data_IF_220700563265
#
_entry.id   IF_220700563265
#
_cell.length_a   1.000
_cell.length_b   1.000
_cell.length_c   1.000
_cell.angle_alpha   90.00
_cell.angle_beta   90.00
_cell.angle_gamma   90.00
#
_symmetry.space_group_name_H-M   'P 1'
#
loop_
_entity.id
_entity.type
_entity.pdbx_description
1 polymer ?
#
# COMPACT_ATOMS: atom_id res chain seq x y z
N UNK A 1 56.28 12.24 24.66
CA UNK A 1 54.72 11.47 25.51
C UNK A 1 53.70 10.66 24.85
N UNK A 2 53.41 9.78 25.35
CA UNK A 2 53.56 8.31 25.39
C UNK A 2 52.73 7.63 24.81
N UNK A 3 53.12 6.41 23.38
CA UNK A 3 52.24 4.96 23.46
C UNK A 3 50.96 5.32 22.65
N UNK A 4 50.85 4.80 21.55
CA UNK A 4 49.95 4.01 20.92
C UNK A 4 49.46 2.95 21.90
N UNK A 5 48.14 2.44 22.53
CA UNK A 5 47.83 0.87 22.21
C UNK A 5 46.70 0.75 21.97
N UNK A 6 46.41 0.09 21.17
CA UNK A 6 45.36 -1.05 21.09
C UNK A 6 44.08 -0.73 20.36
N UNK A 7 43.92 -0.90 19.32
CA UNK A 7 42.80 -1.55 18.39
C UNK A 7 41.47 -1.89 19.72
N UNK A 8 40.63 -1.31 19.58
CA UNK A 8 39.34 -1.73 20.17
C UNK A 8 38.57 -2.15 19.36
N UNK A 9 37.56 -3.36 20.05
CA UNK A 9 37.56 -3.95 18.29
C UNK A 9 36.35 -3.20 17.76
N UNK A 10 36.36 -3.74 16.31
CA UNK A 10 35.22 -3.97 15.25
C UNK A 10 34.05 -4.47 16.19
N UNK A 11 32.99 -2.97 16.61
CA UNK A 11 31.60 -3.28 16.55
C UNK A 11 31.08 -4.01 16.25
N UNK A 12 30.61 -5.40 16.86
CA UNK A 12 29.82 -6.56 16.29
C UNK A 12 28.83 -6.07 15.70
N UNK A 13 28.25 -5.86 14.47
CA UNK A 13 27.11 -5.90 14.20
C UNK A 13 26.36 -7.18 14.73
N UNK A 14 25.62 -6.31 15.75
CA UNK A 14 24.57 -6.99 16.74
C UNK A 14 23.87 -7.87 15.30
N UNK A 15 23.03 -9.54 15.76
CA UNK A 15 22.96 -10.04 14.58
C UNK A 15 21.88 -8.99 14.86
N UNK A 16 21.17 -8.67 12.85
CA UNK A 16 19.95 -8.19 12.78
C UNK A 16 19.33 -8.92 13.35
N UNK A 17 18.02 -8.27 14.25
CA UNK A 17 16.95 -8.94 14.41
C UNK A 17 15.95 -9.19 13.32
N UNK A 18 15.69 -10.67 13.73
CA UNK A 18 15.19 -10.87 12.43
C UNK A 18 13.66 -9.94 11.97
N UNK A 19 14.40 -9.60 10.43
CA UNK A 19 13.55 -8.70 10.05
C UNK A 19 11.69 -9.43 9.93
N UNK A 20 10.78 -8.22 10.84
CA UNK A 20 9.50 -8.66 11.55
C UNK A 20 8.85 -9.43 9.96
N UNK A 21 8.95 -10.37 9.99
CA UNK A 21 7.60 -11.51 9.17
C UNK A 21 7.29 -10.29 8.22
N UNK A 22 6.97 -10.12 6.53
CA UNK A 22 6.34 -9.11 6.09
C UNK A 22 4.99 -9.16 6.47
N UNK A 23 4.24 -8.41 7.07
CA UNK A 23 2.88 -8.60 7.58
C UNK A 23 2.02 -9.10 6.44
N UNK A 24 0.87 -10.00 6.38
CA UNK A 24 0.51 -10.68 5.45
C UNK A 24 -0.35 -9.27 4.28
N UNK A 25 0.16 -9.11 3.14
CA UNK A 25 -0.21 -8.04 2.27
C UNK A 25 -1.64 -7.61 2.46
N UNK A 26 -2.32 -6.77 3.20
CA UNK A 26 -4.06 -7.00 2.66
C UNK A 26 -4.23 -7.30 1.45
N UNK A 27 -5.21 -8.55 1.50
CA UNK A 27 -5.80 -9.35 0.53
C UNK A 27 -6.10 -8.84 -0.62
N UNK A 28 -5.55 -8.20 -1.53
CA UNK A 28 -5.25 -7.18 -2.62
C UNK A 28 -6.75 -7.19 -3.64
N UNK A 29 -8.21 -6.74 -2.63
CA UNK A 29 -9.29 -6.62 -2.90
C UNK A 29 -8.63 -6.13 -4.29
N UNK A 30 -8.80 -6.57 -5.93
CA UNK A 30 -8.78 -6.03 -6.80
C UNK A 30 -10.06 -5.23 -7.25
N UNK A 31 -10.28 -4.01 -7.32
CA UNK A 31 -11.59 -3.30 -7.97
C UNK A 31 -12.13 -3.62 -9.10
N UNK A 32 -13.59 -3.51 -8.53
CA UNK A 32 -14.37 -4.07 -9.88
C UNK A 32 -14.15 -3.29 -10.69
N UNK A 33 -13.65 -3.53 -11.99
CA UNK A 33 -13.47 -2.46 -12.86
C UNK A 33 -14.66 -2.22 -13.52
N UNK A 34 -15.83 -2.64 -14.01
CA UNK A 34 -17.17 -2.75 -14.36
C UNK A 34 -17.48 -1.46 -13.44
N UNK A 35 -17.31 -2.04 -12.01
CA UNK A 35 -18.38 -0.60 -11.57
C UNK A 35 -17.31 0.83 -11.10
N UNK A 36 -16.13 0.40 -11.29
CA UNK A 36 -14.99 1.61 -11.56
C UNK A 36 -15.84 2.63 -12.64
N UNK A 37 -15.25 1.76 -13.96
CA UNK A 37 -15.76 2.35 -15.66
C UNK A 37 -17.67 3.07 -15.53
N UNK A 38 -18.42 2.38 -15.02
CA UNK A 38 -19.78 2.58 -14.73
C UNK A 38 -19.43 4.38 -14.02
N UNK A 39 -19.09 4.38 -12.89
CA UNK A 39 -19.08 5.41 -11.66
C UNK A 39 -18.15 6.56 -12.45
N UNK A 40 -17.20 6.15 -13.13
CA UNK A 40 -16.62 7.04 -13.57
C UNK A 40 -17.07 8.08 -14.88
N UNK A 41 -18.04 6.81 -15.90
CA UNK A 41 -18.55 7.71 -16.73
C UNK A 41 -20.09 8.68 -16.20
N UNK A 42 -20.84 8.17 -14.98
CA UNK A 42 -21.79 8.63 -14.54
C UNK A 42 -21.57 9.89 -13.99
N UNK A 43 -20.17 10.27 -13.14
CA UNK A 43 -19.81 11.02 -12.00
C UNK A 43 -19.18 12.72 -13.31
N UNK A 44 -18.50 11.96 -14.17
CA UNK A 44 -18.09 13.12 -15.25
C UNK A 44 -19.55 13.52 -16.09
N UNK A 45 -20.18 12.72 -16.29
CA UNK A 45 -21.14 12.99 -17.04
C UNK A 45 -22.30 14.22 -15.84
N UNK A 46 -22.02 14.09 -14.80
CA UNK A 46 -22.77 15.23 -13.80
C UNK A 46 -21.53 16.33 -13.97
N UNK A 47 -20.91 16.37 -14.53
CA UNK A 47 -19.82 17.74 -14.16
C UNK A 47 -18.40 17.27 -13.01
N UNK A 48 -18.42 15.95 -12.39
CA UNK A 48 -17.66 16.51 -11.40
C UNK A 48 -16.23 16.28 -11.91
N UNK A 49 -15.26 16.90 -11.01
CA UNK A 49 -13.87 16.77 -11.57
C UNK A 49 -13.23 15.59 -11.79
N UNK A 50 -12.74 15.53 -12.56
CA UNK A 50 -11.65 14.00 -13.36
C UNK A 50 -11.13 13.42 -12.04
N UNK A 51 -10.31 14.40 -11.50
CA UNK A 51 -9.60 13.71 -9.97
C UNK A 51 -10.99 13.08 -8.81
N UNK A 52 -11.87 13.80 -8.84
CA UNK A 52 -12.69 13.19 -7.59
C UNK A 52 -13.94 12.64 -8.53
N UNK A 53 -13.94 12.10 -9.56
CA UNK A 53 -14.41 11.01 -10.03
C UNK A 53 -14.12 10.09 -10.06
N UNK A 54 -12.21 10.00 -10.51
CA UNK A 54 -11.60 9.10 -10.41
C UNK A 54 -11.45 8.75 -9.12
N UNK A 55 -11.48 9.33 -7.92
CA UNK A 55 -11.68 8.83 -6.79
C UNK A 55 -12.94 8.04 -6.36
N UNK A 56 -13.08 8.36 -6.43
CA UNK A 56 -14.87 7.93 -6.11
C UNK A 56 -15.48 6.74 -6.78
N UNK A 57 -15.09 6.60 -8.19
CA UNK A 57 -15.37 5.17 -8.88
C UNK A 57 -13.88 4.00 -8.62
N UNK A 58 -12.64 4.70 -8.13
CA UNK A 58 -11.79 3.47 -7.04
C UNK A 58 -12.24 3.19 -5.88
N UNK A 59 -12.82 4.39 -5.09
CA UNK A 59 -13.66 3.47 -3.86
C UNK A 59 -14.99 2.33 -3.99
N UNK A 60 -15.68 2.95 -5.34
CA UNK A 60 -16.87 2.40 -5.55
C UNK A 60 -16.63 0.45 -5.74
N UNK A 61 -15.29 0.75 -6.75
CA UNK A 61 -14.82 -0.78 -7.26
C UNK A 61 -13.96 -1.54 -6.40
N UNK A 62 -13.20 -1.01 -5.09
CA UNK A 62 -12.83 -1.40 -3.93
C UNK A 62 -13.74 -1.87 -3.19
N UNK A 63 -14.55 -0.98 -2.82
CA UNK A 63 -16.04 -2.39 -2.18
C UNK A 63 -16.82 -2.91 -2.98
N UNK A 64 -16.91 -2.88 -3.92
CA UNK A 64 -17.79 -3.97 -5.14
C UNK A 64 -17.04 -5.15 -4.83
N UNK A 65 -15.54 -4.77 -5.20
CA UNK A 65 -14.42 -6.26 -5.14
C UNK A 65 -14.54 -6.61 -4.13
N UNK A 66 -14.23 -5.89 -2.77
CA UNK A 66 -14.30 -6.62 -1.61
C UNK A 66 -16.12 -7.40 -0.60
N UNK A 67 -16.99 -6.80 -1.70
CA UNK A 67 -18.11 -8.04 -1.62
C UNK A 67 -18.02 -9.06 -2.44
N UNK A 68 -17.55 -9.27 -3.27
CA UNK A 68 -17.04 -10.16 -4.17
C UNK A 68 -16.02 -11.14 -3.63
N UNK A 69 -15.14 -10.89 -2.96
CA UNK A 69 -14.41 -11.59 -2.29
C UNK A 69 -14.78 -11.83 -1.17
N UNK A 70 -15.54 -11.51 -0.31
CA UNK A 70 -15.57 -11.74 1.32
C UNK A 70 -17.27 -12.06 1.66
N UNK A 71 -17.62 -12.63 0.75
CA UNK A 71 -19.20 -12.97 0.50
C UNK A 71 -19.09 -14.44 1.24
#
# INVERSE_FOLDING_TARGET
APETPAAAPAAQAAPAAPAAAPRPAPDHVEPDQETFDKVLAEELAKGTDRRVAEGRARAAGVRAGRKKAGG
#
